data_IF_517421503326
#
_entry.id   IF_517421503326
#
_cell.length_a   1.000
_cell.length_b   1.000
_cell.length_c   1.000
_cell.angle_alpha   90.00
_cell.angle_beta   90.00
_cell.angle_gamma   90.00
#
_symmetry.space_group_name_H-M   'P 1'
#
loop_
_entity.id
_entity.type
_entity.pdbx_description
1 polymer ?
#
# COMPACT_ATOMS: atom_id res chain seq x y z
N UNK A 1 -18.12 -10.88 6.28
CA UNK A 1 -17.15 -10.22 6.75
C UNK A 1 -16.18 -11.61 7.13
N UNK A 2 -15.21 -11.53 6.17
CA UNK A 2 -14.29 -12.87 6.29
C UNK A 2 -13.17 -12.04 6.45
N UNK A 3 -12.46 -11.17 7.94
CA UNK A 3 -11.11 -10.34 8.17
C UNK A 3 -9.93 -11.74 8.02
N UNK A 4 -9.26 -11.09 7.21
CA UNK A 4 -8.25 -12.01 7.17
C UNK A 4 -7.87 -11.98 8.28
N UNK A 5 -7.23 -13.40 8.78
CA UNK A 5 -6.49 -13.84 10.38
C UNK A 5 -5.34 -12.77 10.83
N UNK A 6 -5.16 -11.89 11.81
CA UNK A 6 -4.40 -11.78 12.13
C UNK A 6 -3.84 -12.38 13.09
N UNK A 7 -2.39 -12.95 12.35
CA UNK A 7 -1.65 -14.42 12.57
C UNK A 7 -1.05 -13.81 14.03
N UNK A 8 -0.54 -12.55 13.86
CA UNK A 8 0.70 -12.18 15.11
C UNK A 8 0.95 -10.82 15.47
N UNK A 9 1.08 -10.75 16.56
CA UNK A 9 0.75 -8.86 16.96
C UNK A 9 2.54 -8.88 17.70
N UNK A 10 2.99 -8.04 16.84
CA UNK A 10 4.30 -7.69 17.50
C UNK A 10 4.31 -6.45 17.88
N UNK A 11 5.01 -6.24 18.98
CA UNK A 11 5.24 -5.26 19.79
C UNK A 11 6.47 -4.30 19.39
N UNK A 12 6.93 -3.50 19.28
CA UNK A 12 7.99 -2.65 19.09
C UNK A 12 8.18 -1.78 20.26
N UNK A 13 9.72 -1.86 20.94
CA UNK A 13 9.77 -0.97 21.64
C UNK A 13 11.31 -0.75 22.35
N UNK A 14 12.16 0.21 22.08
CA UNK A 14 13.47 0.72 22.57
C UNK A 14 14.08 -0.01 21.68
N UNK A 15 13.87 0.02 20.36
CA UNK A 15 15.09 -1.35 19.52
C UNK A 15 14.67 -2.46 19.81
N UNK A 16 13.54 -2.78 20.38
CA UNK A 16 13.62 -4.41 20.38
C UNK A 16 12.08 -4.86 19.93
N UNK A 17 12.06 -6.03 19.59
CA UNK A 17 10.65 -6.46 18.86
C UNK A 17 10.32 -8.05 19.77
N UNK A 18 9.36 -7.57 20.20
CA UNK A 18 8.52 -9.16 21.09
C UNK A 18 6.91 -9.80 20.38
N UNK A 19 7.11 -10.23 19.82
CA UNK A 19 6.40 -11.41 19.62
C UNK A 19 4.73 -11.61 20.26
N UNK A 20 3.63 -11.37 20.32
CA UNK A 20 2.66 -11.79 21.32
C UNK A 20 1.56 -12.65 20.88
N UNK A 21 0.96 -13.46 21.56
CA UNK A 21 -0.24 -14.11 20.93
C UNK A 21 -0.80 -13.02 20.85
N UNK A 22 -2.17 -13.52 19.52
CA UNK A 22 -3.17 -12.82 18.87
C UNK A 22 -4.78 -12.90 19.93
N UNK A 23 -4.73 -13.55 20.60
CA UNK A 23 -5.46 -14.20 21.57
C UNK A 23 -5.20 -13.88 22.73
N UNK A 24 -4.21 -13.66 22.96
CA UNK A 24 -3.79 -12.62 24.20
C UNK A 24 -2.76 -12.07 24.68
N UNK A 25 -2.51 -10.72 23.57
CA UNK A 25 -1.77 -9.55 23.76
C UNK A 25 -0.78 -9.20 24.81
N UNK A 26 -1.27 -10.19 25.56
CA UNK A 26 -0.37 -9.04 27.33
C UNK A 26 0.56 -10.55 27.02
N UNK A 27 0.33 -11.80 26.80
CA UNK A 27 1.56 -12.93 26.70
C UNK A 27 2.45 -12.77 25.58
N UNK A 28 3.77 -12.42 25.99
CA UNK A 28 4.73 -12.40 24.83
C UNK A 28 5.12 -13.90 24.71
N UNK A 29 5.26 -13.85 23.47
CA UNK A 29 6.04 -15.25 22.96
C UNK A 29 7.39 -15.97 22.98
N UNK A 30 7.71 -14.79 23.41
CA UNK A 30 9.60 -15.14 23.39
C UNK A 30 10.07 -14.09 24.30
N UNK A 31 11.14 -14.00 24.12
CA UNK A 31 12.29 -12.95 24.63
C UNK A 31 12.53 -11.57 24.01
N UNK A 32 12.46 -10.52 24.29
CA UNK A 32 12.53 -9.43 23.55
C UNK A 32 13.94 -9.53 22.54
N UNK A 33 14.08 -9.68 21.16
CA UNK A 33 15.22 -10.06 20.08
C UNK A 33 15.70 -8.11 19.79
N UNK A 34 16.99 -7.70 20.13
CA UNK A 34 17.23 -6.55 19.68
C UNK A 34 17.37 -6.74 18.02
N UNK A 35 17.24 -5.46 17.40
CA UNK A 35 17.43 -5.41 16.49
C UNK A 35 18.70 -3.95 16.21
N UNK A 36 19.32 -4.58 15.22
CA UNK A 36 20.90 -3.68 15.28
C UNK A 36 20.46 -2.78 13.55
N UNK A 37 20.14 -1.79 14.23
CA UNK A 37 19.74 -1.09 12.54
C UNK A 37 21.41 -1.00 11.78
N UNK A 38 22.07 -2.29 11.14
CA UNK A 38 22.78 -2.03 10.04
C UNK A 38 22.19 -1.77 8.49
N UNK A 39 22.78 0.04 9.03
CA UNK A 39 22.29 0.42 7.55
C UNK A 39 23.58 -0.16 6.59
N UNK A 40 22.77 -0.92 5.56
CA UNK A 40 23.25 -0.87 4.56
C UNK A 40 24.06 0.41 3.89
N UNK A 41 25.45 0.17 3.64
CA UNK A 41 26.50 1.07 3.02
C UNK A 41 25.98 1.17 1.85
N UNK A 42 24.70 2.04 1.22
CA UNK A 42 24.23 2.50 0.57
C UNK A 42 24.89 4.06 -0.12
N UNK A 43 25.69 4.23 -0.99
CA UNK A 43 25.72 5.89 -1.33
C UNK A 43 24.44 6.80 -1.08
N UNK A 44 24.37 7.39 -0.20
CA UNK A 44 23.66 8.78 -0.10
C UNK A 44 22.85 9.18 -0.95
N UNK A 45 21.73 8.88 -1.59
CA UNK A 45 21.07 9.76 -2.50
C UNK A 45 21.22 10.99 -2.16
N UNK A 46 21.08 11.94 -2.95
CA UNK A 46 20.87 13.55 -2.20
C UNK A 46 19.78 13.40 -1.74
N UNK A 47 19.91 14.42 -0.90
CA UNK A 47 18.21 14.20 0.10
C UNK A 47 17.71 15.21 -0.55
N UNK A 48 16.06 14.79 -1.31
CA UNK A 48 15.32 15.66 -1.80
C UNK A 48 14.82 16.79 -1.27
N UNK A 49 15.03 18.00 -0.84
CA UNK A 49 14.95 18.87 0.15
C UNK A 49 13.46 19.07 0.06
N UNK A 50 13.06 19.18 1.41
CA UNK A 50 11.90 19.33 1.67
C UNK A 50 10.54 19.55 1.07
N UNK A 51 10.75 21.05 0.17
CA UNK A 51 9.89 21.58 -0.66
C UNK A 51 9.26 20.18 -1.81
N UNK A 52 10.36 19.80 -2.32
CA UNK A 52 10.11 18.73 -3.16
C UNK A 52 9.13 17.48 -3.00
N UNK A 53 9.76 16.65 -1.57
CA UNK A 53 9.07 15.94 -1.39
C UNK A 53 7.62 16.11 -1.05
N UNK A 54 7.39 17.77 -0.34
CA UNK A 54 5.78 17.83 -0.47
C UNK A 54 4.99 18.34 -1.78
N UNK A 55 5.74 18.38 -2.66
CA UNK A 55 5.27 18.42 -4.26
C UNK A 55 4.57 17.21 -4.65
N UNK A 56 5.57 16.33 -4.02
CA UNK A 56 5.61 14.63 -4.81
C UNK A 56 4.29 14.18 -4.48
N UNK A 57 3.77 14.47 -3.27
CA UNK A 57 2.42 14.12 -3.00
C UNK A 57 1.60 14.91 -3.30
N UNK A 58 1.59 16.66 -3.61
CA UNK A 58 0.19 17.61 -3.20
C UNK A 58 -0.28 16.95 -4.29
N UNK A 59 -1.96 17.75 -4.43
CA UNK A 59 -2.60 17.19 -5.92
C UNK A 59 -2.40 17.81 -6.98
N UNK A 60 -2.62 17.26 -8.25
CA UNK A 60 -2.93 17.84 -9.31
C UNK A 60 -3.88 19.11 -9.30
N UNK A 61 -3.69 20.25 -9.62
CA UNK A 61 -4.32 21.39 -9.92
C UNK A 61 -5.02 22.13 -11.26
N UNK A 62 -5.00 22.79 -11.50
CA UNK A 62 -6.48 23.41 -12.80
C UNK A 62 -6.52 22.74 -13.56
N UNK A 63 -5.98 22.67 -15.01
CA UNK A 63 -7.20 21.65 -16.07
C UNK A 63 -6.84 19.90 -15.92
N UNK A 64 -5.46 20.02 -15.32
CA UNK A 64 -5.20 18.36 -14.66
C UNK A 64 -6.93 17.94 -13.38
N UNK A 65 -6.78 18.57 -12.46
CA UNK A 65 -8.01 18.22 -11.75
C UNK A 65 -9.43 18.10 -12.45
N UNK A 66 -9.14 19.10 -13.41
CA UNK A 66 -11.06 19.23 -14.01
C UNK A 66 -10.89 18.30 -14.59
N UNK A 67 -10.28 17.70 -15.01
CA UNK A 67 -10.13 16.36 -16.27
C UNK A 67 -10.12 15.23 -15.28
N UNK A 68 -9.50 14.98 -14.49
CA UNK A 68 -9.54 14.17 -13.28
C UNK A 68 -10.74 14.00 -12.96
N UNK A 69 -11.82 15.18 -12.89
CA UNK A 69 -13.28 15.29 -11.84
C UNK A 69 -13.92 14.08 -12.95
N UNK A 70 -13.88 15.05 -14.48
CA UNK A 70 -14.61 14.70 -15.59
C UNK A 70 -14.63 12.91 -16.04
N UNK A 71 -13.23 12.37 -15.63
CA UNK A 71 -12.53 11.13 -15.75
C UNK A 71 -13.53 10.30 -14.30
N UNK A 72 -13.48 10.59 -13.45
CA UNK A 72 -14.38 9.96 -12.21
C UNK A 72 -15.60 9.73 -12.25
N UNK A 73 -16.34 10.70 -13.06
CA UNK A 73 -17.42 10.64 -13.39
C UNK A 73 -17.95 10.07 -14.24
N UNK A 74 -17.74 9.56 -15.31
CA UNK A 74 -17.01 8.81 -16.44
C UNK A 74 -17.04 7.35 -15.97
N UNK A 75 -16.48 6.87 -14.89
CA UNK A 75 -16.03 5.89 -14.45
C UNK A 75 -16.82 5.38 -13.45
N UNK A 76 -17.32 6.54 -12.65
CA UNK A 76 -18.40 5.73 -11.91
C UNK A 76 -19.67 5.62 -11.84
N UNK A 77 -20.04 6.18 -13.54
CA UNK A 77 -21.62 5.69 -14.28
C UNK A 77 -21.24 4.43 -14.95
N UNK A 78 -19.92 4.05 -14.80
CA UNK A 78 -19.57 3.03 -15.69
C UNK A 78 -19.76 1.68 -14.20
N UNK A 79 -18.94 1.95 -13.24
CA UNK A 79 -19.07 1.33 -12.62
C UNK A 79 -20.72 0.56 -12.16
N UNK A 80 -21.10 1.92 -11.64
CA UNK A 80 -22.53 1.37 -11.25
C UNK A 80 -23.53 0.94 -12.36
N UNK A 81 -23.12 0.90 -13.99
CA UNK A 81 -23.73 -0.14 -14.63
C UNK A 81 -23.48 -1.11 -14.42
N UNK A 82 -22.22 -1.61 -14.36
CA UNK A 82 -21.68 -2.60 -14.03
C UNK A 82 -22.26 -3.64 -12.86
N UNK A 83 -22.15 -3.01 -11.73
CA UNK A 83 -22.90 -3.35 -10.51
C UNK A 83 -24.33 -3.78 -10.75
N UNK A 84 -25.21 -2.71 -10.87
CA UNK A 84 -26.65 -2.82 -11.57
C UNK A 84 -26.82 -4.47 -12.16
N UNK A 85 -25.47 -4.83 -13.57
CA UNK A 85 -26.05 -5.49 -14.62
C UNK A 85 -25.46 -6.64 -13.87
N UNK A 86 -24.87 -7.00 -12.70
CA UNK A 86 -23.71 -7.97 -12.39
C UNK A 86 -24.78 -9.04 -10.87
N UNK A 87 -24.82 -10.08 -11.13
CA UNK A 87 -25.45 -10.86 -10.04
C UNK A 87 -24.82 -10.61 -8.73
N UNK A 88 -23.61 -10.26 -8.60
CA UNK A 88 -23.04 -10.30 -7.70
C UNK A 88 -21.59 -9.01 -7.86
N UNK A 89 -21.79 -7.99 -7.17
CA UNK A 89 -21.14 -6.51 -7.71
C UNK A 89 -19.96 -6.58 -6.94
N UNK A 90 -19.18 -7.44 -6.03
CA UNK A 90 -18.45 -7.29 -5.22
C UNK A 90 -17.13 -8.15 -5.54
N UNK A 91 -17.84 -9.16 -6.56
CA UNK A 91 -17.28 -9.86 -7.36
C UNK A 91 -16.78 -9.43 -8.91
N UNK A 92 -17.70 -8.57 -9.36
CA UNK A 92 -17.48 -7.78 -10.56
C UNK A 92 -16.06 -6.18 -10.04
N UNK A 93 -16.38 -5.44 -9.28
CA UNK A 93 -15.54 -4.87 -8.67
C UNK A 93 -13.85 -5.68 -8.45
N UNK A 94 -13.52 -6.82 -7.62
CA UNK A 94 -12.74 -7.39 -7.25
C UNK A 94 -12.23 -7.77 -8.80
N UNK A 95 -12.76 -8.28 -9.56
CA UNK A 95 -12.42 -8.82 -11.11
C UNK A 95 -12.25 -8.02 -11.34
N UNK A 96 -12.18 -6.96 -11.94
CA UNK A 96 -11.90 -4.91 -12.65
C UNK A 96 -10.92 -4.92 -11.70
N UNK A 97 -10.82 -4.75 -10.35
CA UNK A 97 -9.79 -4.03 -10.06
C UNK A 97 -8.45 -5.04 -9.93
N UNK A 98 -8.65 -6.11 -10.30
CA UNK A 98 -7.40 -7.10 -10.37
C UNK A 98 -6.79 -7.05 -11.71
N UNK A 99 -8.08 -6.58 -12.95
CA UNK A 99 -7.45 -6.57 -14.15
C UNK A 99 -6.65 -4.93 -14.43
N UNK A 100 -7.82 -3.66 -13.82
CA UNK A 100 -6.60 -2.74 -13.72
C UNK A 100 -5.56 -2.44 -12.85
N UNK A 101 -5.58 -3.15 -12.00
CA UNK A 101 -4.11 -3.18 -11.29
C UNK A 101 -2.81 -4.04 -12.06
N UNK A 102 -3.04 -4.92 -12.39
CA UNK A 102 -2.46 -5.91 -13.85
C UNK A 102 -1.91 -4.94 -15.15
N UNK A 103 -2.79 -4.70 -15.28
CA UNK A 103 -2.55 -3.48 -16.47
C UNK A 103 -1.69 -1.80 -16.22
N UNK A 104 -2.03 -1.54 -15.12
CA UNK A 104 -0.79 -0.44 -14.62
C UNK A 104 0.32 -0.64 -14.29
N UNK A 105 0.34 -2.17 -13.22
CA UNK A 105 1.93 -2.65 -13.38
C UNK A 105 2.29 -2.96 -14.72
N UNK A 106 2.02 -3.41 -15.40
CA UNK A 106 2.96 -3.98 -16.78
C UNK A 106 2.98 -2.50 -17.46
N UNK A 107 1.98 -2.04 -17.78
CA UNK A 107 2.04 -0.69 -18.56
C UNK A 107 3.47 0.39 -18.00
N UNK A 108 3.36 0.48 -16.64
CA UNK A 108 4.57 1.35 -15.93
C UNK A 108 5.64 0.73 -16.23
N UNK A 109 5.77 -0.49 -15.24
CA UNK A 109 7.12 -1.52 -16.24
C UNK A 109 7.81 -0.96 -17.05
N UNK A 110 6.91 -1.09 -18.22
CA UNK A 110 7.23 -0.83 -19.80
C UNK A 110 7.29 0.49 -19.92
N UNK A 111 7.38 1.12 -18.79
CA UNK A 111 8.02 2.71 -18.64
C UNK A 111 6.88 3.52 -19.24
N UNK A 112 5.59 3.31 -19.77
CA UNK A 112 4.46 4.16 -19.67
C UNK A 112 3.46 4.54 -18.60
N UNK A 113 2.51 5.67 -19.12
CA UNK A 113 2.14 6.24 -17.65
C UNK A 113 0.62 5.81 -18.13
N UNK A 114 -0.45 6.17 -17.18
CA UNK A 114 -1.87 6.03 -17.15
C UNK A 114 -2.40 7.20 -17.74
N UNK A 115 -3.37 7.03 -18.57
CA UNK A 115 -4.36 8.48 -19.20
C UNK A 115 -5.14 8.38 -17.52
N UNK A 116 -6.19 9.80 -17.75
CA UNK A 116 -6.91 9.71 -16.38
C UNK A 116 -7.69 9.06 -16.33
N UNK A 117 -8.54 8.05 -17.24
CA UNK A 117 -9.76 7.22 -17.55
C UNK A 117 -8.81 6.27 -16.74
N UNK A 118 -7.88 5.37 -16.93
CA UNK A 118 -6.99 4.87 -16.84
C UNK A 118 -6.81 4.56 -15.15
N UNK A 119 -6.29 5.97 -14.53
CA UNK A 119 -5.90 6.64 -13.54
C UNK A 119 -6.97 6.58 -12.51
N UNK A 120 -8.53 7.02 -12.97
CA UNK A 120 -9.73 7.05 -12.46
C UNK A 120 -10.19 5.86 -11.36
N UNK A 121 -10.20 5.00 -12.85
CA UNK A 121 -10.78 3.45 -12.68
C UNK A 121 -10.07 2.52 -11.57
N UNK A 122 -8.90 2.79 -11.62
CA UNK A 122 -7.92 2.18 -10.89
C UNK A 122 -7.93 2.67 -9.16
N UNK A 123 -8.09 4.62 -9.08
CA UNK A 123 -8.32 4.48 -7.68
C UNK A 123 -9.68 4.59 -7.60
N UNK A 124 -10.56 4.28 -8.46
CA UNK A 124 -11.93 4.24 -7.97
C UNK A 124 -11.73 2.73 -7.15
N UNK A 125 -11.35 1.62 -7.86
CA UNK A 125 -11.43 0.40 -7.82
C UNK A 125 -10.97 -0.10 -6.11
N UNK A 126 -9.75 1.14 -5.87
CA UNK A 126 -9.02 0.56 -5.23
C UNK A 126 -9.41 1.08 -3.28
N UNK A 127 -10.89 1.39 -3.81
CA UNK A 127 -11.76 1.63 -2.49
C UNK A 127 -12.14 0.19 -1.51
N UNK A 128 -12.24 -0.63 -2.73
CA UNK A 128 -12.43 -2.11 -2.02
C UNK A 128 -10.75 -2.46 -1.35
N UNK A 129 -11.45 -3.37 -0.33
CA UNK A 129 -9.64 -4.03 0.19
C UNK A 129 -9.72 -5.20 -0.34
N UNK A 130 -10.03 -6.04 -0.76
CA UNK A 130 -9.43 -6.97 -1.85
C UNK A 130 -8.79 -6.52 -2.71
N UNK A 131 -9.20 -5.34 -3.63
CA UNK A 131 -8.46 -4.51 -4.51
C UNK A 131 -6.88 -4.32 -4.04
N UNK A 132 -7.43 -3.47 -3.01
CA UNK A 132 -6.11 -2.60 -2.24
C UNK A 132 -5.11 -3.96 -1.50
N UNK A 133 -5.33 -5.02 -1.98
CA UNK A 133 -4.54 -6.05 -0.89
C UNK A 133 -3.97 -6.91 -2.52
N UNK A 134 -4.75 -7.20 -3.18
CA UNK A 134 -4.21 -7.48 -4.68
C UNK A 134 -3.25 -6.48 -4.90
N UNK A 135 -3.12 -5.02 -5.06
CA UNK A 135 -2.63 -4.08 -5.63
C UNK A 135 -1.09 -4.10 -4.48
N UNK A 136 -0.83 -4.39 -3.23
CA UNK A 136 0.14 -4.57 -2.43
C UNK A 136 0.88 -6.07 -2.82
N UNK A 137 0.23 -6.98 -3.27
CA UNK A 137 0.87 -7.90 -3.43
C UNK A 137 1.55 -8.26 -4.83
N UNK A 138 1.28 -7.11 -5.71
CA UNK A 138 1.65 -6.92 -7.21
C UNK A 138 3.08 -6.00 -6.44
N UNK A 139 3.00 -5.23 -5.81
CA UNK A 139 4.18 -4.17 -5.42
C UNK A 139 5.24 -4.71 -4.78
N UNK A 140 6.45 -5.26 -5.48
CA UNK A 140 7.18 -6.01 -4.96
C UNK A 140 8.37 -4.77 -4.38
N UNK A 141 8.01 -3.73 -4.41
CA UNK A 141 8.87 -2.26 -3.67
C UNK A 141 10.21 -1.91 -4.13
N UNK A 142 10.81 -2.95 -5.13
CA UNK A 142 12.17 -3.01 -5.03
C UNK A 142 12.56 -2.28 -6.22
N UNK A 143 11.56 -1.46 -7.41
CA UNK A 143 11.64 -0.46 -8.39
C UNK A 143 10.89 0.81 -8.27
N UNK A 144 11.89 1.49 -9.06
CA UNK A 144 11.06 3.07 -8.62
C UNK A 144 10.42 3.46 -9.25
N UNK A 145 9.72 2.86 -10.59
CA UNK A 145 8.79 2.94 -10.85
C UNK A 145 7.19 2.55 -10.47
N UNK A 146 7.42 1.81 -9.40
CA UNK A 146 6.04 1.41 -8.52
C UNK A 146 5.86 2.70 -7.76
N UNK A 147 6.82 3.43 -7.28
CA UNK A 147 6.50 4.41 -6.78
C UNK A 147 6.19 6.33 -7.33
N UNK A 148 6.45 5.71 -8.70
CA UNK A 148 6.24 6.96 -9.28
C UNK A 148 4.65 6.57 -9.83
N UNK A 149 4.17 5.26 -9.91
CA UNK A 149 3.05 5.08 -10.65
C UNK A 149 2.02 5.37 -9.13
N UNK A 150 2.12 5.26 -7.72
CA UNK A 150 1.31 4.93 -6.77
C UNK A 150 1.25 6.68 -6.17
N UNK A 151 2.51 7.66 -6.72
CA UNK A 151 2.56 8.79 -6.37
C UNK A 151 1.45 9.69 -7.17
N UNK A 152 1.53 9.14 -8.67
CA UNK A 152 1.02 9.51 -9.88
C UNK A 152 -0.59 9.62 -9.85
N UNK A 153 -1.24 8.15 -9.17
CA UNK A 153 -2.34 8.10 -8.75
C UNK A 153 -2.81 9.47 -7.83
N UNK A 154 -1.55 8.82 -6.04
CA UNK A 154 -2.19 10.08 -4.56
C UNK A 154 -2.46 11.25 -5.66
N UNK A 155 -1.50 11.93 -6.22
CA UNK A 155 -1.65 13.50 -7.12
C UNK A 155 -2.73 13.29 -7.42
N UNK A 156 -3.62 12.89 -8.34
CA UNK A 156 -4.17 12.57 -9.53
C UNK A 156 -5.78 12.37 -8.36
N UNK A 157 -5.97 11.68 -7.52
CA UNK A 157 -7.44 11.02 -6.73
C UNK A 157 -8.16 12.62 -6.13
N UNK A 158 -9.24 12.56 -6.57
CA UNK A 158 -9.99 13.18 -5.62
C UNK A 158 -10.26 13.04 -3.98
N UNK A 159 -10.48 13.81 -3.34
CA UNK A 159 -10.90 14.20 -1.98
C UNK A 159 -12.10 12.49 -1.70
N UNK A 160 -11.81 11.67 -0.72
CA UNK A 160 -12.82 10.54 -0.69
C UNK A 160 -11.73 9.11 -1.26
N UNK A 161 -11.03 9.48 -2.52
CA UNK A 161 -10.34 8.11 -2.84
C UNK A 161 -8.55 8.49 -2.91
N UNK A 162 -8.27 8.96 -1.95
CA UNK A 162 -6.87 9.35 -2.04
C UNK A 162 -5.92 8.12 -0.89
N UNK A 163 -6.68 7.66 0.04
CA UNK A 163 -6.57 6.61 1.05
C UNK A 163 -5.59 5.33 0.50
N UNK A 164 -6.28 5.17 -0.73
CA UNK A 164 -5.88 3.77 -1.14
C UNK A 164 -4.71 4.16 -1.98
N UNK A 165 -4.77 4.97 -3.07
CA UNK A 165 -3.08 5.16 -3.29
C UNK A 165 -1.63 5.54 -3.05
N UNK A 166 -2.50 6.33 -2.03
CA UNK A 166 -1.31 7.51 -0.72
C UNK A 166 -0.45 6.27 0.29
N UNK A 167 -1.77 5.45 0.01
CA UNK A 167 -1.03 4.06 1.21
C UNK A 167 0.00 3.31 0.84
N UNK A 168 -0.04 2.78 -0.76
CA UNK A 168 0.74 2.23 -1.28
C UNK A 168 1.75 3.02 -1.68
N UNK A 169 1.63 4.23 -2.01
CA UNK A 169 2.81 5.27 -2.15
C UNK A 169 3.78 5.41 -0.87
N UNK A 170 3.00 5.12 -0.18
CA UNK A 170 3.57 5.30 1.67
C UNK A 170 4.80 3.56 1.58
N UNK A 171 4.02 2.70 1.38
CA UNK A 171 4.69 1.49 0.94
C UNK A 171 5.82 1.37 0.64
N UNK A 172 5.75 1.62 -0.79
CA UNK A 172 6.84 1.41 -1.71
C UNK A 172 7.90 2.33 -1.08
N UNK A 173 7.61 3.66 -0.54
CA UNK A 173 8.81 4.77 -0.81
C UNK A 173 8.86 4.43 1.28
N UNK A 174 8.51 3.62 2.13
CA UNK A 174 9.05 2.56 3.36
C UNK A 174 9.94 1.98 2.71
N UNK A 175 9.39 0.67 1.98
CA UNK A 175 10.62 0.04 1.64
C UNK A 175 11.62 0.10 0.62
N UNK A 176 11.83 1.41 -0.07
CA UNK A 176 12.66 1.83 -0.78
C UNK A 176 13.79 3.13 -0.28
N UNK A 177 13.41 2.91 1.36
CA UNK A 177 14.35 3.48 2.41
C UNK A 177 14.22 5.39 2.09
N UNK A 178 12.57 5.16 1.85
CA UNK A 178 12.07 6.92 2.10
C UNK A 178 11.35 7.62 3.17
N UNK A 179 11.89 7.00 3.99
CA UNK A 179 11.05 7.45 5.42
C UNK A 179 10.39 8.85 5.34
N UNK A 180 10.39 10.17 4.95
CA UNK A 180 10.13 10.96 4.50
C UNK A 180 8.93 11.37 3.95
N UNK A 181 9.37 10.79 2.57
CA UNK A 181 8.80 10.69 1.58
C UNK A 181 7.48 9.59 1.98
N UNK A 182 7.33 8.57 3.09
CA UNK A 182 6.43 7.45 3.24
C UNK A 182 5.71 8.15 4.49
N UNK A 183 6.06 9.08 4.97
CA UNK A 183 5.71 9.76 5.98
C UNK A 183 4.22 10.56 5.72
N UNK A 184 5.27 11.28 4.59
CA UNK A 184 3.51 12.48 3.53
C UNK A 184 3.02 11.77 3.13
N UNK A 185 3.11 10.85 2.37
CA UNK A 185 1.78 9.97 1.75
C UNK A 185 1.20 9.49 2.39
N UNK A 186 1.72 8.65 3.83
CA UNK A 186 0.64 7.86 4.79
C UNK A 186 -0.15 8.77 5.80
N UNK A 187 0.38 9.75 5.87
CA UNK A 187 -0.61 11.56 6.58
C UNK A 187 -1.36 11.98 5.94
N UNK A 188 -1.67 11.69 4.53
CA UNK A 188 -2.03 11.99 3.31
C UNK A 188 -3.33 11.13 3.37
N UNK A 189 -3.00 9.63 3.18
CA UNK A 189 -3.72 8.48 3.45
C UNK A 189 -5.47 9.46 4.65
N UNK A 190 -4.42 9.14 6.16
CA UNK A 190 -5.37 9.21 6.92
C UNK A 190 -5.66 10.16 7.08
N UNK A 191 -5.36 11.68 6.97
CA UNK A 191 -5.89 12.53 5.98
C UNK A 191 -7.30 12.81 5.69
N UNK A 192 -7.37 11.81 4.79
CA UNK A 192 -8.48 11.24 3.40
C UNK A 192 -9.69 10.33 4.68
N UNK A 193 -9.15 9.33 4.79
CA UNK A 193 -9.53 8.46 5.71
C UNK A 193 -8.98 7.72 6.70
N UNK A 194 -9.03 8.92 8.14
CA UNK A 194 -8.72 8.35 9.55
C UNK A 194 -8.53 6.94 10.05
N UNK A 195 -9.73 6.44 9.75
CA UNK A 195 -10.06 4.69 10.07
C UNK A 195 -8.93 3.64 9.25
N UNK A 196 -8.15 4.38 7.85
CA UNK A 196 -7.61 3.44 6.94
C UNK A 196 -6.12 2.75 7.87
N UNK A 197 -6.90 1.20 8.06
CA UNK A 197 -6.14 0.38 9.11
C UNK A 197 -4.61 0.00 8.74
N UNK A 198 -4.35 0.06 7.44
CA UNK A 198 -2.75 -0.12 7.18
C UNK A 198 -1.99 0.99 6.92
N UNK A 199 -2.81 2.12 6.53
CA UNK A 199 -1.84 3.46 6.68
C UNK A 199 -1.50 4.05 8.53
N UNK A 200 -2.33 3.10 8.87
CA UNK A 200 -1.86 3.86 10.85
C UNK A 200 -0.93 2.94 11.33
N UNK A 201 -0.52 1.61 10.52
CA UNK A 201 0.24 0.27 10.50
C UNK A 201 1.22 0.76 10.54
N UNK A 202 1.44 1.44 9.30
CA UNK A 202 2.84 1.66 7.96
C UNK A 202 3.23 3.12 9.20
N UNK A 203 2.27 4.28 9.75
CA UNK A 203 2.84 5.48 10.69
C UNK A 203 3.42 4.77 11.68
N UNK A 204 3.04 4.06 12.45
CA UNK A 204 4.01 3.23 13.12
C UNK A 204 4.79 2.68 12.90
N UNK A 205 5.07 1.94 11.96
CA UNK A 205 6.51 1.03 11.98
C UNK A 205 7.34 2.58 11.19
N UNK A 206 6.65 3.76 10.71
CA UNK A 206 7.85 4.81 10.57
C UNK A 206 8.18 5.30 11.96
N UNK A 207 7.43 5.38 12.66
CA UNK A 207 7.56 6.35 13.94
C UNK A 207 8.51 5.59 14.69
N UNK A 208 8.15 4.19 15.12
CA UNK A 208 9.13 3.20 15.64
C UNK A 208 10.69 2.77 14.62
N UNK A 209 10.87 3.59 13.95
CA UNK A 209 12.01 3.50 12.43
C UNK A 209 12.29 2.07 12.49
N UNK A 210 10.93 1.11 12.27
CA UNK A 210 11.45 -0.15 12.10
C UNK A 210 11.27 -0.38 10.54
N UNK A 211 12.95 -1.52 10.56
CA UNK A 211 13.30 -1.02 8.78
C UNK A 211 12.58 -1.95 7.97
N UNK A 212 12.39 -2.34 6.75
CA UNK A 212 11.57 -3.07 5.80
C UNK A 212 11.89 -4.53 5.86
N UNK A 213 13.14 -4.75 5.85
CA UNK A 213 13.64 -5.68 6.17
C UNK A 213 13.38 -7.05 7.48
N UNK A 214 13.10 -5.68 8.34
CA UNK A 214 12.33 -6.92 9.59
C UNK A 214 11.09 -7.13 10.16
N UNK A 215 10.06 -6.65 8.83
CA UNK A 215 8.87 -6.57 8.41
C UNK A 215 8.92 -7.84 7.49
N UNK A 216 9.93 -8.08 6.56
CA UNK A 216 9.62 -9.05 5.61
C UNK A 216 10.43 -10.37 5.98
N UNK A 217 11.49 -10.46 7.21
CA UNK A 217 11.79 -11.13 8.19
C UNK A 217 10.74 -12.03 8.89
N UNK A 218 9.56 -11.09 9.34
CA UNK A 218 8.85 -11.39 9.99
C UNK A 218 7.57 -12.00 9.46
N UNK A 219 7.38 -11.66 8.64
CA UNK A 219 6.54 -12.21 7.45
C UNK A 219 6.73 -13.45 7.12
N UNK A 220 8.29 -13.61 6.76
CA UNK A 220 8.94 -14.99 5.71
C UNK A 220 8.90 -16.24 7.11
N UNK A 221 9.06 -15.86 8.45
CA UNK A 221 8.97 -16.76 9.43
C UNK A 221 7.69 -17.45 9.50
N UNK A 222 6.46 -16.84 8.98
CA UNK A 222 5.12 -16.89 9.37
C UNK A 222 4.69 -17.38 8.05
N UNK A 223 5.85 -18.13 7.17
CA UNK A 223 4.83 -18.89 5.96
C UNK A 223 4.82 -19.96 6.36
N UNK A 224 3.42 -20.74 6.84
CA UNK A 224 3.13 -22.28 7.22
C UNK A 224 3.32 -23.12 5.99
N UNK A 225 5.02 -23.92 6.45
CA UNK A 225 5.48 -24.79 5.49
C UNK A 225 4.50 -25.29 4.95
N UNK A 226 4.31 -24.92 3.54
CA UNK A 226 3.37 -25.77 2.67
C UNK A 226 3.76 -27.53 1.81
N UNK A 227 4.23 -27.90 2.78
CA UNK A 227 4.57 -28.96 2.18
C UNK A 227 5.50 -30.28 2.91
N UNK A 228 4.90 -30.65 3.94
CA UNK A 228 5.26 -32.08 4.04
C UNK A 228 3.76 -32.71 4.15
N UNK A 229 3.39 -33.53 3.45
CA UNK A 229 2.97 -34.91 2.60
C UNK A 229 3.26 -35.66 3.58
N UNK A 230 2.99 -36.66 4.56
CA UNK A 230 3.55 -38.13 5.30
C UNK A 230 3.09 -38.87 4.17
N UNK A 231 4.52 -40.03 4.06
CA UNK A 231 4.57 -40.69 3.15
C UNK A 231 3.05 -41.90 3.35
N UNK A 232 2.41 -41.67 2.20
CA UNK A 232 1.16 -43.34 2.38
C UNK A 232 2.19 -44.27 2.90
N UNK A 233 2.40 -44.91 3.56
CA UNK A 233 2.37 -46.48 3.93
C UNK A 233 0.93 -47.04 3.54
#
# INVERSE_FOLDING_TARGET
MHGLPVMHLVRVTGGRYVEHDVHRPEVPLGDPVPFTRTAPDRPSRPAVVGADLAAAVAPVTGTAAAAMLAAFEQVRARLDTTAAQSGSPDRAVLRLGRAAVDAAVRRCEQGGTLDDLASAELIALLRSDEVRDFAYLRTDGSDVWHLRLWLGLTRRAIPGYVAGPACLAGYVAWRTHRPELARLAVHRALSDDPGHALAAILLQLLDESVPPELAELLLAHHRPDSGMEPPMQ
#
